data_IF_566912554650
#
_entry.id   IF_566912554650
#
_cell.length_a   1.000
_cell.length_b   1.000
_cell.length_c   1.000
_cell.angle_alpha   90.00
_cell.angle_beta   90.00
_cell.angle_gamma   90.00
#
_symmetry.space_group_name_H-M   'P 1'
#
loop_
_entity.id
_entity.type
_entity.pdbx_description
1 polymer ?
#
# COMPACT_ATOMS: atom_id res chain seq x y z
N UNK A 1 -45.80 -31.84 5.53
CA UNK A 1 -45.91 -31.08 4.55
C UNK A 1 -44.42 -31.20 3.28
N UNK A 2 -44.21 -31.50 2.50
CA UNK A 2 -43.47 -31.78 1.71
C UNK A 2 -42.82 -30.03 0.88
N UNK A 3 -42.44 -29.40 0.99
CA UNK A 3 -42.64 -28.17 0.78
C UNK A 3 -42.44 -28.58 -1.19
N UNK A 4 -42.81 -28.16 -1.81
CA UNK A 4 -43.00 -27.90 -3.07
C UNK A 4 -42.21 -26.62 -3.87
N UNK A 5 -41.07 -26.41 -4.06
CA UNK A 5 -40.22 -25.61 -3.71
C UNK A 5 -40.43 -25.41 -5.48
N UNK A 6 -41.81 -24.51 -6.21
CA UNK A 6 -42.01 -24.49 -7.77
C UNK A 6 -40.32 -23.79 -7.95
N UNK A 7 -40.27 -24.64 -9.21
CA UNK A 7 -38.79 -24.63 -10.28
C UNK A 7 -38.63 -22.83 -10.04
N UNK A 8 -38.84 -22.19 -10.36
CA UNK A 8 -38.90 -20.70 -10.53
C UNK A 8 -38.79 -20.49 -8.97
N UNK A 9 -38.65 -20.74 -8.14
CA UNK A 9 -37.99 -20.37 -6.65
C UNK A 9 -36.29 -20.72 -6.84
N UNK A 10 -36.55 -22.00 -7.31
CA UNK A 10 -34.88 -22.40 -7.02
C UNK A 10 -34.37 -21.97 -8.23
N UNK A 11 -34.92 -21.69 -9.39
CA UNK A 11 -34.10 -20.64 -10.33
C UNK A 11 -33.40 -18.72 -9.66
N UNK A 12 -34.73 -18.54 -8.66
CA UNK A 12 -34.16 -16.66 -8.56
C UNK A 12 -33.05 -17.38 -7.39
N UNK A 13 -33.81 -18.45 -6.75
CA UNK A 13 -32.71 -18.66 -5.54
C UNK A 13 -30.92 -18.58 -6.27
N UNK A 14 -30.99 -19.52 -6.79
CA UNK A 14 -29.75 -19.90 -7.96
C UNK A 14 -28.89 -18.53 -8.36
N UNK A 15 -30.05 -17.86 -8.95
CA UNK A 15 -29.71 -16.21 -9.53
C UNK A 15 -29.21 -15.02 -8.78
N UNK A 16 -29.66 -15.40 -7.76
CA UNK A 16 -29.12 -14.48 -6.64
C UNK A 16 -28.12 -14.82 -6.08
N UNK A 17 -27.92 -16.46 -5.66
CA UNK A 17 -26.33 -16.44 -5.20
C UNK A 17 -25.18 -16.39 -6.22
N UNK A 18 -25.18 -16.34 -7.29
CA UNK A 18 -24.64 -16.02 -8.45
C UNK A 18 -24.21 -14.93 -8.34
N UNK A 19 -25.04 -13.53 -8.40
CA UNK A 19 -24.88 -12.34 -8.48
C UNK A 19 -24.19 -11.83 -7.26
N UNK A 20 -24.24 -12.60 -6.03
CA UNK A 20 -23.92 -12.68 -4.68
C UNK A 20 -22.29 -12.48 -4.61
N UNK A 21 -22.31 -14.28 -5.28
CA UNK A 21 -20.62 -14.14 -5.22
C UNK A 21 -20.22 -13.39 -5.88
N UNK A 22 -20.40 -13.06 -7.64
CA UNK A 22 -19.98 -12.31 -8.74
C UNK A 22 -19.51 -10.95 -7.93
N UNK A 23 -20.39 -10.14 -6.88
CA UNK A 23 -19.58 -9.30 -6.38
C UNK A 23 -18.77 -9.63 -5.31
N UNK A 24 -19.17 -10.33 -4.75
CA UNK A 24 -17.77 -11.13 -3.67
C UNK A 24 -16.37 -10.95 -4.24
N UNK A 25 -16.49 -11.93 -5.16
CA UNK A 25 -15.55 -12.37 -5.75
C UNK A 25 -14.72 -11.19 -6.48
N UNK A 26 -15.71 -10.34 -7.30
CA UNK A 26 -15.12 -8.92 -7.95
C UNK A 26 -14.09 -7.95 -6.83
N UNK A 27 -14.94 -7.82 -5.86
CA UNK A 27 -14.58 -7.45 -4.34
C UNK A 27 -12.96 -7.69 -4.33
N UNK A 28 -12.91 -9.04 -4.03
CA UNK A 28 -11.52 -9.49 -3.21
C UNK A 28 -10.21 -9.35 -4.73
N UNK A 29 -10.70 -9.63 -5.96
CA UNK A 29 -9.71 -9.86 -6.76
C UNK A 29 -9.30 -8.00 -6.59
N UNK A 30 -10.34 -7.12 -6.67
CA UNK A 30 -10.02 -5.82 -6.80
C UNK A 30 -8.92 -5.15 -5.81
N UNK A 31 -8.94 -6.28 -4.75
CA UNK A 31 -8.35 -5.77 -3.24
C UNK A 31 -7.13 -6.37 -3.33
N UNK A 32 -6.54 -7.31 -3.94
CA UNK A 32 -5.71 -8.03 -4.17
C UNK A 32 -4.82 -7.06 -4.89
N UNK A 33 -5.32 -6.93 -6.22
CA UNK A 33 -4.78 -6.48 -7.45
C UNK A 33 -4.10 -4.76 -6.71
N UNK A 34 -5.12 -4.50 -5.80
CA UNK A 34 -4.83 -2.91 -5.05
C UNK A 34 -3.83 -3.38 -4.30
N UNK A 35 -3.36 -4.17 -3.54
CA UNK A 35 -2.90 -4.37 -2.59
C UNK A 35 -1.40 -4.53 -3.06
N UNK A 36 -1.63 -5.50 -4.33
CA UNK A 36 -0.03 -5.45 -5.11
C UNK A 36 0.48 -4.74 -6.26
N UNK A 37 -0.70 -3.91 -6.82
CA UNK A 37 0.25 -2.35 -7.04
C UNK A 37 0.53 -1.42 -6.04
N UNK A 38 0.11 -1.10 -4.98
CA UNK A 38 0.77 -0.48 -3.65
C UNK A 38 1.92 -1.18 -3.00
N UNK A 39 2.18 -2.58 -3.35
CA UNK A 39 3.22 -3.23 -2.92
C UNK A 39 4.83 -3.01 -3.45
N UNK A 40 3.98 -3.28 -5.15
CA UNK A 40 4.80 -3.01 -6.64
C UNK A 40 5.42 -1.77 -6.56
N UNK A 41 4.54 -0.04 -5.96
CA UNK A 41 5.14 0.73 -5.44
C UNK A 41 5.37 1.01 -5.21
N UNK A 42 5.32 0.44 -3.73
CA UNK A 42 6.25 0.45 -2.43
C UNK A 42 7.96 0.59 -2.92
N UNK A 43 7.64 -0.66 -2.88
CA UNK A 43 9.25 -1.41 -3.69
C UNK A 43 9.77 -0.66 -4.84
N UNK A 44 9.51 0.18 -5.53
CA UNK A 44 10.14 0.62 -6.42
C UNK A 44 10.86 1.93 -6.25
N UNK A 45 9.81 2.34 -5.39
CA UNK A 45 9.91 3.85 -4.16
C UNK A 45 11.27 3.49 -3.15
N UNK A 46 11.18 2.35 -2.81
CA UNK A 46 12.19 2.01 -2.16
C UNK A 46 13.89 1.94 -2.73
N UNK A 47 13.66 1.41 -4.17
CA UNK A 47 14.76 0.88 -4.93
C UNK A 47 15.42 2.24 -5.31
N UNK A 48 14.61 2.93 -6.18
CA UNK A 48 14.70 4.20 -6.10
C UNK A 48 16.03 5.46 -5.43
N UNK A 49 14.96 5.21 -3.92
CA UNK A 49 15.75 5.91 -2.75
C UNK A 49 16.72 5.53 -2.72
N UNK A 50 17.02 3.70 -2.78
CA UNK A 50 18.48 3.49 -2.65
C UNK A 50 19.54 3.40 -3.11
N UNK A 51 18.85 3.16 -4.74
CA UNK A 51 19.99 3.68 -5.93
C UNK A 51 20.62 5.33 -5.07
N UNK A 52 19.69 6.24 -4.81
CA UNK A 52 20.09 7.36 -5.01
C UNK A 52 21.03 8.02 -3.63
N UNK A 53 20.81 6.80 -2.75
CA UNK A 53 21.54 7.41 -1.70
C UNK A 53 22.59 6.57 -1.15
N UNK A 54 22.84 5.14 -1.91
CA UNK A 54 23.63 4.28 -1.72
C UNK A 54 25.23 4.47 -1.10
N UNK A 55 25.35 5.97 -1.57
CA UNK A 55 27.06 5.98 -1.02
C UNK A 55 26.93 7.61 -0.60
N UNK A 56 25.51 7.63 0.29
CA UNK A 56 25.86 8.71 1.13
C UNK A 56 26.94 8.19 2.71
N UNK A 57 27.83 8.28 2.89
CA UNK A 57 28.56 9.02 4.20
C UNK A 57 27.97 9.07 5.24
N UNK A 58 27.16 8.35 6.11
CA UNK A 58 26.32 9.14 7.16
C UNK A 58 26.97 9.53 8.33
N UNK A 59 28.07 8.97 8.41
CA UNK A 59 29.09 8.71 10.15
C UNK A 59 29.76 10.38 9.65
N UNK A 60 30.20 10.83 8.56
CA UNK A 60 30.24 12.05 8.43
C UNK A 60 29.78 13.03 8.47
N UNK A 61 28.56 13.13 8.74
CA UNK A 61 27.30 14.06 8.60
C UNK A 61 26.86 15.12 10.38
N UNK A 62 27.08 15.64 10.17
CA UNK A 62 26.95 16.79 10.99
C UNK A 62 25.42 16.60 11.29
N UNK A 63 24.18 16.59 12.53
CA UNK A 63 23.37 16.24 13.44
C UNK A 63 22.21 17.25 12.45
N UNK A 64 22.45 18.74 12.06
CA UNK A 64 21.73 19.23 11.03
C UNK A 64 21.66 18.57 9.78
N UNK A 65 22.52 18.17 9.42
CA UNK A 65 22.69 17.41 7.83
C UNK A 65 22.28 16.25 7.92
N UNK A 66 22.56 15.46 9.22
CA UNK A 66 21.47 14.34 9.32
C UNK A 66 20.34 14.78 9.51
N UNK A 67 19.42 15.59 9.50
CA UNK A 67 18.16 15.96 10.02
C UNK A 67 17.36 16.56 8.52
N UNK A 68 18.55 17.58 7.92
CA UNK A 68 17.95 18.03 6.19
C UNK A 68 17.42 16.32 5.50
N UNK A 69 18.59 15.41 5.46
CA UNK A 69 18.73 14.28 4.57
C UNK A 69 17.57 13.10 5.06
N UNK A 70 16.92 13.10 6.35
CA UNK A 70 15.77 12.98 6.62
C UNK A 70 14.87 13.07 5.78
N UNK A 71 15.13 14.33 5.91
CA UNK A 71 13.54 15.10 5.55
C UNK A 71 13.57 14.86 3.75
N UNK A 72 14.52 15.39 3.22
CA UNK A 72 14.94 14.91 2.07
C UNK A 72 14.21 13.16 1.36
N UNK A 73 15.09 12.22 2.04
CA UNK A 73 14.79 10.90 1.75
C UNK A 73 12.92 10.69 1.87
N UNK A 74 12.30 11.36 3.52
CA UNK A 74 10.63 11.14 3.24
C UNK A 74 9.80 11.77 1.96
N UNK A 75 10.39 13.12 1.41
CA UNK A 75 9.55 14.16 0.68
C UNK A 75 10.23 13.25 -1.29
N UNK A 76 11.14 12.22 -1.06
CA UNK A 76 12.03 12.35 -2.41
C UNK A 76 11.13 10.48 -2.04
N UNK A 77 10.85 9.50 -0.93
CA UNK A 77 10.09 8.48 -1.12
C UNK A 77 8.47 8.87 -1.26
N UNK A 78 7.66 10.17 -0.88
CA UNK A 78 6.32 10.53 -1.38
C UNK A 78 6.27 10.80 -2.72
N UNK A 79 7.34 11.70 -3.16
CA UNK A 79 7.08 11.71 -4.73
C UNK A 79 7.39 10.78 -5.12
N UNK A 80 7.98 9.42 -5.32
CA UNK A 80 7.96 8.32 -5.71
C UNK A 80 6.78 7.96 -5.53
N UNK A 81 6.77 7.30 -4.38
CA UNK A 81 5.61 7.15 -4.43
C UNK A 81 3.90 7.52 -4.89
N UNK A 82 4.24 8.77 -4.96
CA UNK A 82 2.80 9.31 -5.53
C UNK A 82 2.33 9.43 -6.85
N UNK A 83 3.94 8.80 -7.81
CA UNK A 83 3.62 9.13 -9.35
C UNK A 83 3.42 7.68 -9.38
N UNK A 84 3.66 6.56 -8.57
CA UNK A 84 3.64 5.30 -9.18
C UNK A 84 1.89 4.67 -8.97
N UNK A 85 1.15 5.33 -7.60
CA UNK A 85 0.16 4.78 -7.10
C UNK A 85 -0.31 6.06 -8.12
N UNK A 86 -1.22 4.82 -8.93
CA UNK A 86 -2.58 5.05 -10.26
C UNK A 86 -3.67 5.13 -9.63
N UNK A 87 -4.30 5.75 -8.10
CA UNK A 87 -5.48 5.00 -7.58
C UNK A 87 -6.35 6.29 -6.80
N UNK A 88 -8.14 5.87 -7.07
CA UNK A 88 -8.66 6.95 -6.37
C UNK A 88 -8.62 7.02 -4.97
N UNK A 89 -7.76 6.09 -4.63
CA UNK A 89 -7.55 6.11 -2.88
C UNK A 89 -6.75 7.03 -2.45
N UNK A 90 -7.22 7.32 -1.42
CA UNK A 90 -6.55 8.52 -0.37
C UNK A 90 -5.57 8.20 0.45
N UNK A 91 -4.46 8.25 0.24
CA UNK A 91 -3.11 7.80 1.26
C UNK A 91 -2.40 8.56 2.02
N UNK A 92 -2.06 7.90 3.29
CA UNK A 92 -1.63 8.39 4.47
C UNK A 92 -0.80 7.62 4.79
N UNK A 93 1.00 8.54 4.79
CA UNK A 93 2.00 7.71 4.52
C UNK A 93 2.54 7.58 6.00
N UNK A 94 2.74 7.19 6.95
CA UNK A 94 3.35 7.60 8.66
C UNK A 94 5.30 6.85 8.31
N UNK A 95 5.84 7.71 8.42
CA UNK A 95 7.35 7.00 8.81
C UNK A 95 7.41 7.05 10.48
N UNK A 96 7.61 5.11 10.61
CA UNK A 96 7.46 4.93 12.09
C UNK A 96 8.76 4.67 12.37
N UNK A 97 9.82 4.74 11.68
CA UNK A 97 11.39 4.79 12.42
C UNK A 97 12.37 5.11 10.71
N UNK A 98 13.29 5.93 11.14
CA UNK A 98 14.36 6.33 9.88
C UNK A 98 15.65 6.49 10.97
N UNK A 99 16.87 5.22 10.61
CA UNK A 99 17.71 4.87 11.18
C UNK A 99 18.96 5.35 10.04
N UNK A 100 19.54 6.65 9.83
CA UNK A 100 20.09 6.76 9.31
C UNK A 100 21.64 5.95 8.90
N UNK A 101 22.12 5.67 10.61
CA UNK A 101 23.72 5.28 10.30
C UNK A 101 23.38 3.54 10.38
N UNK A 102 22.05 2.70 10.48
CA UNK A 102 21.72 1.63 10.10
C UNK A 102 21.55 1.48 8.27
N UNK A 103 21.25 2.80 8.30
CA UNK A 103 20.09 2.47 6.49
C UNK A 103 18.85 1.65 6.79
N UNK A 104 18.21 2.04 7.73
CA UNK A 104 17.27 1.62 8.00
C UNK A 104 15.56 2.49 7.43
N UNK A 105 14.25 2.32 7.06
CA UNK A 105 13.25 3.01 7.08
C UNK A 105 12.64 1.79 7.29
N UNK A 106 10.79 2.55 7.82
CA UNK A 106 10.24 2.02 8.55
C UNK A 106 8.76 2.57 7.88
N UNK A 107 8.21 2.80 7.16
CA UNK A 107 6.94 3.64 7.10
C UNK A 107 5.38 2.04 6.85
N UNK A 108 5.06 2.80 7.84
CA UNK A 108 3.56 2.64 7.79
C UNK A 108 2.33 3.79 6.08
N UNK A 109 1.68 2.77 5.12
CA UNK A 109 0.87 3.26 4.63
C UNK A 109 -0.15 3.00 4.28
N UNK A 110 -1.23 3.94 4.82
CA UNK A 110 -2.98 3.66 5.33
C UNK A 110 -3.85 4.48 4.23
N UNK A 111 -4.33 2.97 3.33
CA UNK A 111 -5.47 3.35 2.61
C UNK A 111 -6.54 3.45 2.79
N UNK A 112 -7.63 4.47 2.24
CA UNK A 112 -8.42 4.87 2.36
C UNK A 112 -10.11 5.19 1.34
N UNK A 113 -10.56 4.67 0.87
CA UNK A 113 -11.37 4.50 -0.17
C UNK A 113 -13.19 5.66 -0.21
N UNK A 114 -13.14 6.76 -1.25
CA UNK A 114 -13.96 7.28 -0.76
C UNK A 114 -15.55 6.55 -1.41
N UNK A 115 -15.36 5.16 -1.86
CA UNK A 115 -17.07 4.87 -2.42
C UNK A 115 -17.48 3.73 -0.74
N UNK A 116 -18.20 3.63 -0.84
CA UNK A 116 -19.27 3.66 0.63
C UNK A 116 -19.01 1.79 1.10
N UNK A 117 -18.37 1.41 0.42
CA UNK A 117 -18.25 -0.12 0.98
C UNK A 117 -17.03 -0.50 1.18
N UNK A 118 -16.04 0.27 1.30
CA UNK A 118 -14.52 -0.08 1.56
C UNK A 118 -13.99 0.88 3.19
N UNK A 119 -13.75 0.42 4.35
CA UNK A 119 -13.19 1.14 5.37
C UNK A 119 -11.64 1.56 4.88
N UNK A 120 -10.97 1.80 6.00
CA UNK A 120 -9.53 2.26 6.07
C UNK A 120 -8.83 0.38 5.73
N UNK A 121 -8.26 0.92 4.96
CA UNK A 121 -6.93 -0.51 4.59
C UNK A 121 -5.53 -0.24 5.31
N UNK A 122 -5.09 -0.76 5.57
CA UNK A 122 -3.50 -0.85 6.49
C UNK A 122 -2.61 -1.77 6.05
N UNK A 123 -1.09 -0.89 4.96
CA UNK A 123 -0.55 -1.55 4.67
C UNK A 123 1.13 -1.43 4.99
N UNK A 124 1.83 -1.94 6.10
CA UNK A 124 2.84 -2.05 6.26
C UNK A 124 3.71 -2.41 5.71
N UNK A 125 5.90 -1.60 5.59
CA UNK A 125 6.06 -1.50 4.85
C UNK A 125 7.50 -1.08 6.01
N UNK A 126 8.30 -2.48 5.48
CA UNK A 126 9.76 -2.38 6.20
C UNK A 126 11.22 -2.77 5.36
N UNK A 127 11.81 -1.49 5.22
CA UNK A 127 12.92 -2.07 4.54
C UNK A 127 14.39 -1.35 4.60
N UNK A 128 15.60 -2.18 4.36
CA UNK A 128 16.81 -1.30 4.45
C UNK A 128 17.63 -0.63 3.35
N UNK A 129 17.94 0.59 3.53
CA UNK A 129 18.39 1.20 2.85
C UNK A 129 19.97 0.91 2.49
N UNK A 130 20.90 1.05 2.05
CA UNK A 130 22.40 0.85 1.84
C UNK A 130 23.13 2.22 2.12
N UNK A 131 23.03 2.58 3.47
CA UNK A 131 23.53 3.72 3.58
C UNK A 131 25.32 3.44 4.47
N UNK A 132 26.58 4.16 4.49
CA UNK A 132 27.52 3.38 4.69
C UNK A 132 28.13 4.43 5.34
#
# INVERSE_FOLDING_TARGET
MKALITGSGLLSLIFILVVTHGFLIEKNARNEELIRAVDSSLNYSFDKLNEKYETINVHGLSFSQKKDLEEEIKLAFCNCLSKEISSDANYEINFKEINLEKGYLDVEVVMSFKHSLKGREYCYYEKFMGLH
#
